data_IF_807381637028
#
_entry.id   IF_807381637028
#
_cell.length_a   1.000
_cell.length_b   1.000
_cell.length_c   1.000
_cell.angle_alpha   90.00
_cell.angle_beta   90.00
_cell.angle_gamma   90.00
#
_symmetry.space_group_name_H-M   'P 1'
#
loop_
_entity.id
_entity.type
_entity.pdbx_description
1 polymer ?
#
# COMPACT_ATOMS: atom_id res chain seq x y z
N UNK A 1 28.19 24.62 -27.42
CA UNK A 1 28.80 23.43 -27.69
C UNK A 1 29.84 23.10 -26.37
N UNK A 2 29.59 21.51 -26.13
CA UNK A 2 29.97 21.39 -24.78
C UNK A 2 31.82 20.60 -25.13
N UNK A 3 32.15 20.37 -24.32
CA UNK A 3 33.16 20.50 -22.80
C UNK A 3 34.41 20.71 -22.28
N UNK A 4 34.86 21.24 -21.40
CA UNK A 4 36.29 21.59 -21.25
C UNK A 4 36.76 20.49 -20.62
N UNK A 5 36.11 19.21 -20.43
CA UNK A 5 36.47 17.71 -19.66
C UNK A 5 37.46 16.43 -20.24
N UNK A 6 38.34 17.07 -21.28
CA UNK A 6 39.06 16.16 -21.86
C UNK A 6 41.00 16.87 -21.67
N UNK A 7 40.75 17.90 -20.61
CA UNK A 7 42.57 18.17 -20.97
C UNK A 7 42.85 17.94 -19.37
N UNK A 8 42.08 17.60 -17.99
CA UNK A 8 42.53 17.29 -16.73
C UNK A 8 42.64 15.94 -16.52
N UNK A 9 42.00 14.99 -17.30
CA UNK A 9 41.95 13.46 -17.40
C UNK A 9 44.00 13.08 -17.77
N UNK A 10 43.80 14.15 -19.34
CA UNK A 10 45.45 13.60 -20.25
C UNK A 10 46.22 13.82 -19.07
N UNK A 11 46.46 14.83 -18.33
CA UNK A 11 47.58 15.56 -17.75
C UNK A 11 48.01 14.97 -16.18
N UNK A 12 47.63 14.46 -15.34
CA UNK A 12 47.67 13.52 -14.10
C UNK A 12 48.58 12.52 -14.47
N UNK A 13 48.51 11.90 -15.82
CA UNK A 13 49.16 10.49 -16.50
C UNK A 13 50.67 10.49 -16.86
N UNK A 14 50.91 11.79 -17.32
CA UNK A 14 52.18 12.26 -18.15
C UNK A 14 53.29 12.01 -17.37
N UNK A 15 53.31 12.20 -15.92
CA UNK A 15 54.87 12.57 -15.08
C UNK A 15 54.89 11.50 -14.17
N UNK A 16 54.83 10.13 -14.34
CA UNK A 16 55.21 9.17 -13.13
C UNK A 16 55.47 8.23 -13.46
N UNK A 17 56.83 7.78 -13.83
CA UNK A 17 57.35 6.94 -14.30
C UNK A 17 57.04 5.25 -14.70
N UNK A 18 56.78 5.01 -16.07
CA UNK A 18 56.49 3.86 -16.47
C UNK A 18 56.38 2.08 -16.59
N UNK A 19 57.13 2.73 -14.47
CA UNK A 19 56.89 0.87 -14.08
C UNK A 19 55.82 1.41 -12.59
N UNK A 20 55.84 1.95 -12.25
CA UNK A 20 54.39 2.29 -11.04
C UNK A 20 53.16 2.46 -11.18
N UNK A 21 53.49 3.44 -12.67
CA UNK A 21 51.57 3.40 -13.29
C UNK A 21 50.66 2.41 -13.20
N UNK A 22 51.48 0.97 -13.45
CA UNK A 22 50.43 0.19 -14.05
C UNK A 22 49.95 -0.52 -12.81
N UNK A 23 50.42 -0.54 -11.77
CA UNK A 23 50.42 -1.48 -9.89
C UNK A 23 49.46 -0.50 -9.70
N UNK A 24 49.68 0.98 -9.89
CA UNK A 24 48.62 2.10 -9.43
C UNK A 24 47.85 2.55 -10.02
N UNK A 25 47.32 2.32 -11.34
CA UNK A 25 46.17 2.05 -12.50
C UNK A 25 45.55 1.00 -12.13
N UNK A 26 46.31 -0.41 -11.64
CA UNK A 26 45.66 -1.69 -11.45
C UNK A 26 45.03 -1.50 -9.99
N UNK A 27 45.66 -0.58 -8.82
CA UNK A 27 44.87 -0.93 -7.91
C UNK A 27 44.22 0.04 -7.68
N UNK A 28 44.16 1.29 -8.27
CA UNK A 28 42.95 2.48 -8.63
C UNK A 28 41.63 1.76 -9.53
N UNK A 29 41.90 1.37 -10.33
CA UNK A 29 41.00 0.04 -10.95
C UNK A 29 40.15 -0.75 -10.31
N UNK A 30 41.18 -1.95 -10.03
CA UNK A 30 40.63 -2.89 -8.67
C UNK A 30 39.52 -1.99 -7.00
N UNK A 31 39.89 -0.99 -6.83
CA UNK A 31 39.33 -0.63 -5.61
C UNK A 31 37.83 0.73 -6.64
N UNK A 32 38.09 0.72 -7.43
CA UNK A 32 36.85 1.27 -8.13
C UNK A 32 36.04 0.72 -8.30
N UNK A 33 36.24 -0.78 -9.30
CA UNK A 33 35.49 -1.99 -9.31
C UNK A 33 34.92 -2.56 -8.01
N UNK A 34 35.46 -2.79 -7.10
CA UNK A 34 35.28 -2.96 -5.66
C UNK A 34 33.88 -1.79 -4.88
N UNK A 35 34.44 -0.73 -5.46
CA UNK A 35 33.11 0.63 -5.16
C UNK A 35 32.10 0.82 -5.63
N UNK A 36 32.32 0.34 -7.30
CA UNK A 36 30.57 0.38 -8.01
C UNK A 36 30.36 -0.62 -7.40
N UNK A 37 30.79 -1.93 -7.66
CA UNK A 37 30.26 -3.54 -6.86
C UNK A 37 29.62 -2.91 -5.72
N UNK A 38 30.09 -2.93 -4.42
CA UNK A 38 29.80 -2.55 -3.38
C UNK A 38 28.44 -1.87 -3.56
N UNK A 39 28.44 -0.50 -4.06
CA UNK A 39 27.36 0.27 -4.59
C UNK A 39 26.35 0.16 -4.91
N UNK A 40 26.15 -0.96 -6.03
CA UNK A 40 25.42 -1.93 -7.06
C UNK A 40 25.12 -2.84 -6.32
N UNK A 41 25.27 -3.49 -5.13
CA UNK A 41 25.12 -4.72 -4.71
C UNK A 41 24.25 -4.24 -2.88
N UNK A 42 24.57 -2.63 -2.43
CA UNK A 42 23.76 -1.72 -1.52
C UNK A 42 22.90 -1.24 -2.18
N UNK A 43 22.90 -0.69 -3.11
CA UNK A 43 21.66 -0.05 -3.99
C UNK A 43 20.65 -1.16 -4.32
N UNK A 44 21.05 -2.74 -4.48
CA UNK A 44 19.85 -3.64 -4.99
C UNK A 44 19.31 -3.52 -3.30
N UNK A 45 19.88 -4.21 -2.46
CA UNK A 45 19.46 -4.35 -1.17
C UNK A 45 18.69 -3.00 -0.74
N UNK A 46 18.91 -1.84 -1.10
CA UNK A 46 18.19 -0.74 -0.50
C UNK A 46 17.23 -1.08 -1.03
N UNK A 47 16.68 -1.04 -2.61
CA UNK A 47 15.70 -1.07 -3.40
C UNK A 47 15.04 -2.42 -2.71
N UNK A 48 15.77 -3.41 -2.23
CA UNK A 48 15.02 -4.55 -1.72
C UNK A 48 13.94 -4.52 -0.26
N UNK A 49 14.85 -3.24 0.35
CA UNK A 49 14.27 -3.18 1.65
C UNK A 49 13.77 -1.65 1.71
N UNK A 50 13.08 -1.29 0.40
CA UNK A 50 12.47 -0.26 0.49
C UNK A 50 11.07 -0.27 0.54
N UNK A 51 10.39 -0.50 1.65
CA UNK A 51 8.83 -0.74 1.80
C UNK A 51 8.25 -0.01 0.06
N UNK A 52 7.17 -0.92 -0.54
CA UNK A 52 6.57 -0.80 -1.16
C UNK A 52 5.51 0.19 -0.80
N UNK A 53 5.30 1.84 -1.38
CA UNK A 53 4.25 2.46 -1.03
C UNK A 53 2.73 1.50 -1.26
N UNK A 54 2.27 1.74 0.76
CA UNK A 54 1.02 1.08 0.57
C UNK A 54 -0.06 2.04 -0.01
N UNK A 55 -0.65 1.23 -1.56
CA UNK A 55 -1.61 2.06 -1.53
C UNK A 55 -2.56 1.69 -0.34
N UNK A 56 -4.15 2.48 -0.43
CA UNK A 56 -4.94 2.22 0.51
C UNK A 56 -5.62 1.12 -0.08
N UNK A 57 -5.47 -0.16 0.33
CA UNK A 57 -6.14 -1.34 0.20
C UNK A 57 -7.53 -1.36 -0.02
N UNK A 58 -8.14 -1.14 -0.92
CA UNK A 58 -9.56 -0.79 -1.60
C UNK A 58 -10.39 -1.88 -0.79
N UNK A 59 -9.76 -3.08 -0.62
CA UNK A 59 -10.28 -4.10 -0.28
C UNK A 59 -10.88 -4.22 1.32
N UNK A 60 -9.96 -3.65 2.25
CA UNK A 60 -10.60 -3.21 3.62
C UNK A 60 -11.84 -2.09 3.39
N UNK A 61 -11.81 -1.01 2.72
CA UNK A 61 -12.85 -0.03 2.48
C UNK A 61 -13.83 -0.73 2.14
N UNK A 62 -13.69 -1.48 1.43
CA UNK A 62 -14.67 -2.05 0.71
C UNK A 62 -15.67 -3.23 2.06
N UNK A 63 -14.73 -3.83 2.72
CA UNK A 63 -15.52 -4.97 3.91
C UNK A 63 -15.84 -3.83 5.48
N UNK A 64 -15.82 -2.96 5.03
CA UNK A 64 -16.26 -1.68 6.07
C UNK A 64 -17.44 -1.41 5.95
N UNK A 65 -18.01 -1.32 4.93
CA UNK A 65 -19.54 -0.88 3.84
C UNK A 65 -20.34 -2.57 3.74
N UNK A 66 -19.76 -3.42 4.32
CA UNK A 66 -20.82 -4.96 3.75
C UNK A 66 -20.94 -5.26 5.28
N UNK A 67 -20.36 -4.44 6.00
CA UNK A 67 -20.53 -5.17 8.20
C UNK A 67 -21.94 -4.02 8.72
N UNK A 68 -22.59 -4.75 9.44
CA UNK A 68 -23.52 -3.84 10.27
C UNK A 68 -23.23 -3.97 11.28
N UNK A 69 -23.02 -2.51 12.02
CA UNK A 69 -22.35 -1.71 13.07
C UNK A 69 -23.90 -1.12 13.82
N UNK A 70 -23.34 -0.97 15.06
CA UNK A 70 -24.32 -0.10 15.97
C UNK A 70 -23.56 0.95 16.38
N UNK A 71 -24.03 1.52 15.88
CA UNK A 71 -23.50 3.24 15.79
C UNK A 71 -24.20 4.27 16.27
N UNK A 72 -24.60 5.32 16.94
CA UNK A 72 -25.74 5.90 17.63
C UNK A 72 -25.36 7.51 16.63
N UNK A 73 -24.55 7.68 16.14
CA UNK A 73 -23.84 8.46 15.37
C UNK A 73 -23.49 8.29 14.17
N UNK A 74 -24.48 7.19 13.77
CA UNK A 74 -23.89 6.85 11.89
C UNK A 74 -24.30 8.30 10.98
N UNK A 75 -23.49 8.30 9.86
CA UNK A 75 -23.88 9.04 9.22
C UNK A 75 -25.28 8.39 8.29
N UNK A 76 -26.02 9.38 7.55
CA UNK A 76 -27.06 9.29 6.45
C UNK A 76 -26.56 8.49 5.60
N UNK A 77 -26.90 7.82 4.69
CA UNK A 77 -26.52 6.90 3.44
C UNK A 77 -27.19 6.83 2.22
N UNK A 78 -26.65 7.22 1.06
CA UNK A 78 -27.58 7.20 0.05
C UNK A 78 -26.53 6.46 -0.85
N UNK A 79 -27.89 5.64 -1.12
CA UNK A 79 -27.25 4.38 -2.57
C UNK A 79 -27.87 4.61 -3.92
N UNK A 80 -26.66 5.01 -4.99
CA UNK A 80 -27.10 4.59 -6.32
C UNK A 80 -26.36 3.25 -6.93
N UNK A 81 -27.75 3.27 -7.89
CA UNK A 81 -27.81 1.64 -8.37
C UNK A 81 -27.48 0.36 -7.05
N UNK A 82 -27.20 -0.69 -7.61
CA UNK A 82 -27.09 -2.15 -6.71
C UNK A 82 -25.69 -2.10 -6.43
N UNK A 83 -25.90 -2.45 -5.09
CA UNK A 83 -24.91 -2.60 -3.88
C UNK A 83 -25.18 -3.50 -2.98
N UNK A 84 -24.37 -4.09 -2.31
CA UNK A 84 -24.18 -4.86 -0.69
C UNK A 84 -23.76 -4.02 0.50
N UNK A 85 -24.48 -3.20 0.81
CA UNK A 85 -23.93 -2.75 2.24
C UNK A 85 -24.42 -3.17 3.47
N UNK A 86 -23.58 -2.95 4.14
CA UNK A 86 -24.08 -3.53 5.71
C UNK A 86 -25.09 -2.24 6.28
N UNK A 87 -26.27 -2.34 7.20
CA UNK A 87 -26.56 -1.39 7.98
C UNK A 87 -26.78 -0.88 9.54
N UNK A 88 -27.50 -0.04 9.70
CA UNK A 88 -26.62 0.67 11.26
C UNK A 88 -28.12 -0.29 11.80
N UNK A 89 -27.74 -0.61 13.42
CA UNK A 89 -28.38 -1.57 14.22
C UNK A 89 -29.31 -0.25 14.95
N UNK A 90 -30.62 -0.15 14.62
CA UNK A 90 -31.50 1.50 15.12
C UNK A 90 -31.91 1.07 16.67
N UNK A 91 -33.10 -0.54 16.48
CA UNK A 91 -33.20 -0.96 17.40
C UNK A 91 -33.10 -2.29 17.79
N UNK A 92 -32.78 -2.92 18.85
CA UNK A 92 -32.55 -4.12 19.37
C UNK A 92 -33.42 -4.58 20.60
N UNK A 93 -33.78 -5.72 20.92
CA UNK A 93 -35.06 -5.67 21.72
C UNK A 93 -34.83 -6.90 22.03
N UNK A 94 -35.30 -7.99 22.84
CA UNK A 94 -35.21 -9.12 23.43
C UNK A 94 -36.57 -9.34 24.18
N UNK A 95 -37.57 -10.13 23.52
CA UNK A 95 -38.68 -10.87 24.20
C UNK A 95 -39.19 -12.54 24.55
N UNK A 96 -40.30 -12.21 25.42
CA UNK A 96 -40.40 -13.73 25.67
C UNK A 96 -39.65 -14.15 27.35
N UNK A 97 -40.63 -14.70 27.69
CA UNK A 97 -39.88 -16.04 29.30
C UNK A 97 -38.68 -16.11 29.21
N UNK A 98 -38.13 -16.38 27.87
CA UNK A 98 -36.86 -16.79 28.13
C UNK A 98 -36.10 -16.29 26.98
N UNK A 99 -35.99 -15.08 26.90
CA UNK A 99 -35.63 -14.53 25.45
C UNK A 99 -35.64 -14.75 24.41
N UNK A 100 -36.43 -15.43 24.04
CA UNK A 100 -36.67 -16.59 22.49
C UNK A 100 -36.60 -15.40 21.43
N UNK A 101 -37.44 -14.47 21.45
CA UNK A 101 -37.78 -13.79 20.30
C UNK A 101 -36.80 -11.90 20.09
N UNK A 102 -36.04 -12.07 19.35
CA UNK A 102 -34.89 -10.67 19.00
C UNK A 102 -35.77 -9.93 17.93
N UNK A 103 -35.92 -8.83 18.18
CA UNK A 103 -36.64 -8.08 17.50
C UNK A 103 -35.51 -6.91 17.37
N UNK A 104 -35.49 -6.79 15.50
CA UNK A 104 -34.34 -5.75 15.05
C UNK A 104 -34.56 -5.44 14.27
N UNK A 105 -34.20 -3.82 14.03
CA UNK A 105 -34.45 -2.80 13.10
C UNK A 105 -32.93 -2.52 12.25
N UNK A 106 -32.44 -2.71 11.17
CA UNK A 106 -31.59 -2.28 11.05
C UNK A 106 -32.15 -1.02 9.26
N UNK A 107 -31.67 -0.22 9.90
CA UNK A 107 -31.43 1.22 8.54
C UNK A 107 -30.71 1.22 7.50
N UNK A 108 -31.22 0.63 6.23
CA UNK A 108 -29.81 0.52 5.49
C UNK A 108 -29.44 1.64 4.60
N UNK A 109 -30.64 2.69 4.02
CA UNK A 109 -30.49 4.13 3.36
C UNK A 109 -31.27 4.90 3.94
N UNK A 110 -31.00 6.15 3.36
CA UNK A 110 -32.14 7.03 3.93
C UNK A 110 -33.68 7.53 2.48
N UNK A 111 -33.51 6.79 1.64
CA UNK A 111 -34.45 6.86 0.20
C UNK A 111 -34.85 6.12 0.22
N UNK A 112 -35.76 5.95 -0.42
CA UNK A 112 -36.80 5.25 -1.26
C UNK A 112 -36.00 4.34 -2.00
N UNK A 113 -36.13 2.42 -1.77
CA UNK A 113 -35.55 2.07 -2.72
C UNK A 113 -36.43 1.24 -3.12
N UNK A 114 -35.99 0.11 -4.50
CA UNK A 114 -37.12 -0.47 -5.50
C UNK A 114 -37.47 -1.85 -4.42
N UNK A 115 -36.61 -2.49 -4.39
CA UNK A 115 -36.33 -3.72 -3.95
C UNK A 115 -35.21 -4.26 -3.06
N UNK A 116 -35.21 -5.22 -1.55
CA UNK A 116 -33.62 -5.78 -1.82
C UNK A 116 -33.92 -7.24 -1.88
N UNK A 117 -32.73 -7.34 -2.48
CA UNK A 117 -32.92 -9.00 -3.14
C UNK A 117 -32.42 -9.84 -1.91
N UNK A 118 -31.39 -9.76 -1.86
CA UNK A 118 -30.27 -10.76 -0.91
C UNK A 118 -30.15 -10.49 0.10
N UNK A 119 -30.01 -11.03 1.56
CA UNK A 119 -29.92 -11.07 2.18
C UNK A 119 -28.31 -12.12 3.25
N UNK A 120 -27.28 -11.49 3.22
CA UNK A 120 -26.53 -12.40 3.53
C UNK A 120 -25.63 -12.19 5.12
N UNK A 121 -26.01 -13.52 6.03
CA UNK A 121 -25.93 -13.47 7.30
C UNK A 121 -24.10 -14.24 7.26
N UNK A 122 -23.21 -13.58 8.22
CA UNK A 122 -22.01 -14.73 8.41
C UNK A 122 -22.39 -15.80 8.95
N UNK A 123 -21.50 -16.62 7.83
CA UNK A 123 -21.01 -18.36 8.12
C UNK A 123 -22.04 -18.96 7.34
N UNK A 124 -22.65 -18.55 6.46
CA UNK A 124 -23.48 -19.33 5.50
C UNK A 124 -22.58 -19.21 3.81
N UNK A 125 -22.08 -19.90 3.50
CA UNK A 125 -21.52 -20.00 1.96
C UNK A 125 -22.51 -20.33 0.90
#
# INVERSE_FOLDING_TARGET
>A
MPPIIIAIVGAGLASFGAAGGYLLFGLITSSMLFSIGTSLVLGGLSQMMRKSPSFPDFKQEIRGRSITVREPVAPHRWLYGEARIGGVVTFLHVSGTNNEFLHLVITLTGHEVNAINNIYFDGIN
#
